data_IF_714340392359
#
_entry.id   IF_714340392359
#
_cell.length_a   1.000
_cell.length_b   1.000
_cell.length_c   1.000
_cell.angle_alpha   90.00
_cell.angle_beta   90.00
_cell.angle_gamma   90.00
#
_symmetry.space_group_name_H-M   'P 1'
#
loop_
_entity.id
_entity.type
_entity.pdbx_description
1 polymer ?
#
# COMPACT_ATOMS: atom_id res chain seq x y z
N UNK A 1 -2.63 -8.82 18.30
CA UNK A 1 -2.62 -9.34 16.73
C UNK A 1 -1.79 -7.69 16.45
N UNK A 2 -0.97 -7.95 15.54
CA UNK A 2 0.09 -7.84 14.94
C UNK A 2 -0.50 -6.60 13.71
N UNK A 3 -0.55 -5.74 12.93
CA UNK A 3 -0.97 -5.13 11.86
C UNK A 3 -0.05 -4.39 11.15
N UNK A 4 0.54 -5.08 9.90
CA UNK A 4 1.44 -4.54 8.52
C UNK A 4 1.02 -3.82 8.15
N UNK A 5 1.42 -2.30 7.83
CA UNK A 5 0.67 -1.32 6.67
C UNK A 5 2.06 -1.84 6.02
N UNK A 6 1.27 -1.94 4.42
CA UNK A 6 1.89 -2.39 3.21
C UNK A 6 1.63 -1.16 2.02
N UNK A 7 2.67 -0.20 2.15
CA UNK A 7 2.88 0.12 0.84
C UNK A 7 2.85 -0.31 -1.06
N UNK A 8 1.77 -0.42 -1.55
CA UNK A 8 1.33 -0.40 -2.40
C UNK A 8 2.10 0.22 -3.72
N UNK A 9 2.45 0.14 -4.91
CA UNK A 9 3.52 1.20 -6.12
C UNK A 9 3.62 0.28 -7.27
N UNK A 10 3.23 0.80 -8.28
CA UNK A 10 3.37 0.26 -9.30
C UNK A 10 4.92 0.63 -9.78
N UNK A 11 5.02 -0.42 -10.61
CA UNK A 11 6.54 -0.83 -10.91
C UNK A 11 7.69 -0.55 -10.31
N UNK A 12 7.44 -0.93 -8.61
CA UNK A 12 8.10 -1.77 -7.89
C UNK A 12 7.41 -3.00 -6.79
N UNK A 13 6.37 -3.04 -6.42
CA UNK A 13 6.03 -3.74 -5.16
C UNK A 13 4.71 -4.50 -5.52
N UNK A 14 3.88 -3.98 -6.32
CA UNK A 14 2.43 -4.82 -6.61
C UNK A 14 2.14 -5.25 -7.58
N UNK A 15 3.42 -6.06 -7.78
CA UNK A 15 3.12 -7.55 -8.50
C UNK A 15 2.90 -8.67 -7.50
N UNK A 16 2.33 -9.78 -8.39
CA UNK A 16 1.73 -11.28 -7.73
C UNK A 16 3.07 -12.29 -6.87
N UNK A 17 4.07 -11.51 -7.41
CA UNK A 17 5.71 -12.31 -6.84
C UNK A 17 5.86 -11.88 -5.70
N UNK A 18 5.88 -10.36 -5.24
CA UNK A 18 6.07 -10.10 -3.96
C UNK A 18 5.21 -10.27 -2.94
N UNK A 19 3.65 -10.35 -3.47
CA UNK A 19 2.54 -10.86 -2.61
C UNK A 19 2.97 -12.13 -1.86
N UNK A 20 3.75 -13.33 -2.96
CA UNK A 20 4.14 -14.63 -2.64
C UNK A 20 4.74 -14.37 -1.76
N UNK A 21 6.02 -14.05 -1.17
CA UNK A 21 6.94 -13.11 -0.66
C UNK A 21 6.60 -13.09 0.67
N UNK A 22 6.06 -11.85 0.68
CA UNK A 22 5.33 -11.36 1.96
C UNK A 22 4.80 -12.49 2.69
N UNK A 23 3.71 -12.83 1.94
CA UNK A 23 2.86 -14.37 2.31
C UNK A 23 4.01 -15.64 3.35
N UNK A 24 5.16 -15.90 2.72
CA UNK A 24 5.63 -16.77 3.25
C UNK A 24 6.56 -15.92 4.32
N UNK A 25 6.98 -14.73 4.14
CA UNK A 25 7.44 -14.03 5.63
C UNK A 25 6.44 -14.17 6.38
N UNK A 26 5.57 -13.80 6.65
CA UNK A 26 4.29 -13.79 7.64
C UNK A 26 3.65 -15.11 8.37
N UNK A 27 4.12 -16.40 7.70
CA UNK A 27 3.80 -17.33 7.96
C UNK A 27 3.84 -17.64 9.00
N UNK A 28 2.93 -18.18 9.90
CA UNK A 28 2.90 -18.66 11.35
C UNK A 28 2.40 -17.26 12.15
N UNK A 29 2.74 -15.94 11.60
CA UNK A 29 2.33 -14.88 12.34
C UNK A 29 1.10 -15.06 12.75
N UNK A 30 -0.02 -14.76 13.72
CA UNK A 30 -1.41 -14.36 13.86
C UNK A 30 -1.10 -12.28 13.30
N UNK A 31 -1.35 -12.30 12.51
CA UNK A 31 -1.58 -10.49 11.86
C UNK A 31 -2.20 -10.23 10.32
N UNK A 32 -2.19 -9.22 10.16
CA UNK A 32 -3.57 -8.61 9.38
C UNK A 32 -2.29 -7.85 8.78
N UNK A 33 -2.24 -7.66 7.26
CA UNK A 33 -2.49 -6.52 6.48
C UNK A 33 -2.97 -6.08 5.98
N UNK A 34 -2.64 -4.33 6.03
CA UNK A 34 -3.35 -3.03 5.36
C UNK A 34 -2.44 -3.03 4.08
N UNK A 35 -3.10 -2.85 3.30
CA UNK A 35 -2.58 -2.91 1.63
C UNK A 35 -3.23 -1.46 1.81
N UNK A 36 -1.86 -0.42 1.35
CA UNK A 36 -2.68 1.41 1.03
C UNK A 36 -1.66 1.36 -0.43
N UNK A 37 -2.62 1.66 -1.43
CA UNK A 37 -2.10 1.90 -2.83
C UNK A 37 -1.61 3.14 -2.43
N UNK A 38 -0.30 3.72 -3.12
CA UNK A 38 0.34 4.63 -3.26
C UNK A 38 -0.29 5.65 -3.93
N UNK A 39 -0.78 7.51 -3.47
CA UNK A 39 -1.23 8.24 -4.27
C UNK A 39 0.04 8.98 -5.14
N UNK A 40 -0.21 9.01 -6.21
CA UNK A 40 1.05 10.19 -6.57
C UNK A 40 1.11 11.47 -6.11
N UNK A 41 2.69 11.49 -6.19
CA UNK A 41 3.87 12.46 -5.52
C UNK A 41 4.55 12.98 -6.19
N UNK A 42 4.73 14.19 -6.38
CA UNK A 42 6.26 14.49 -7.52
C UNK A 42 7.31 13.88 -7.32
N UNK A 43 7.80 13.80 -6.14
CA UNK A 43 9.05 13.22 -5.63
C UNK A 43 8.97 11.38 -5.43
N UNK A 44 8.44 11.00 -5.51
CA UNK A 44 8.41 9.38 -6.19
C UNK A 44 7.62 9.02 -7.84
N UNK A 45 8.93 8.33 -8.27
CA UNK A 45 8.84 8.18 -9.72
C UNK A 45 7.37 7.13 -9.49
N UNK A 46 7.35 6.60 -8.87
CA UNK A 46 6.29 5.23 -8.75
C UNK A 46 4.46 5.69 -9.15
N UNK A 47 3.93 5.11 -9.89
CA UNK A 47 2.30 5.30 -9.89
C UNK A 47 1.82 4.86 -9.10
N UNK A 48 0.36 4.71 -8.58
CA UNK A 48 -0.76 4.10 -8.23
C UNK A 48 -0.79 2.57 -8.62
N UNK A 49 -0.45 1.52 -7.90
CA UNK A 49 -0.90 0.49 -8.94
C UNK A 49 -2.42 0.38 -9.31
N UNK A 50 -2.64 -0.66 -10.40
CA UNK A 50 -4.42 -0.68 -11.38
C UNK A 50 -4.87 -1.26 -9.65
N UNK A 51 -6.22 -1.25 -9.77
CA UNK A 51 -7.20 -1.94 -9.16
C UNK A 51 -7.43 -3.59 -9.42
N UNK A 52 -6.76 -3.88 -10.37
CA UNK A 52 -6.34 -5.72 -10.97
C UNK A 52 -4.82 -6.12 -9.60
N UNK A 53 -4.46 -4.86 -10.18
CA UNK A 53 -2.87 -5.85 -9.08
C UNK A 53 -3.23 -5.23 -7.44
N UNK A 54 -4.10 -4.46 -7.29
CA UNK A 54 -3.98 -4.18 -5.86
C UNK A 54 -5.27 -5.45 -5.44
N UNK A 55 -5.53 -6.00 -5.88
CA UNK A 55 -7.13 -7.07 -5.96
C UNK A 55 -6.05 -8.45 -5.75
N UNK A 56 -5.31 -8.40 -6.76
CA UNK A 56 -4.74 -10.13 -7.58
C UNK A 56 -4.22 -9.75 -5.41
N UNK A 57 -2.94 -8.96 -5.55
CA UNK A 57 -1.94 -8.74 -3.99
C UNK A 57 -2.78 -9.30 -3.22
N UNK A 58 -4.20 -8.51 -2.98
CA UNK A 58 -4.66 -8.79 -1.68
C UNK A 58 -5.48 -10.52 -1.67
N UNK A 59 -5.81 -11.12 -2.68
CA UNK A 59 -6.73 -12.11 -3.05
C UNK A 59 -5.15 -13.44 -2.39
N UNK A 60 -4.03 -13.17 -2.51
CA UNK A 60 -2.83 -13.80 -3.09
C UNK A 60 -2.38 -14.15 -1.30
N UNK A 61 -2.81 -13.09 -0.58
CA UNK A 61 -2.71 -12.82 1.31
C UNK A 61 -3.36 -13.47 1.72
N UNK A 62 -4.86 -13.03 0.96
CA UNK A 62 -6.12 -14.15 1.80
C UNK A 62 -6.02 -15.83 1.42
N UNK A 63 -5.54 -16.45 0.42
CA UNK A 63 -5.32 -17.68 0.25
C UNK A 63 -4.33 -18.32 0.53
N UNK A 64 -3.25 -17.23 1.79
CA UNK A 64 -2.09 -18.21 2.54
C UNK A 64 -2.71 -18.04 3.68
N UNK A 65 -3.93 -17.45 4.24
CA UNK A 65 -4.33 -17.72 5.34
C UNK A 65 -4.05 -15.93 6.02
N UNK A 66 -3.49 -15.26 5.44
CA UNK A 66 -3.27 -13.78 5.99
C UNK A 66 -4.43 -12.82 5.60
N UNK A 67 -4.91 -12.39 6.56
CA UNK A 67 -6.24 -11.26 6.78
C UNK A 67 -5.44 -10.07 6.18
N UNK A 68 -6.06 -9.44 5.05
CA UNK A 68 -6.09 -8.55 4.20
C UNK A 68 -6.80 -7.52 3.84
N UNK A 69 -6.71 -6.05 4.15
CA UNK A 69 -7.56 -5.44 3.80
C UNK A 69 -6.88 -3.73 3.30
N UNK A 70 -7.64 -3.33 2.25
CA UNK A 70 -7.28 -2.55 1.42
C UNK A 70 -7.72 -1.01 1.78
N UNK A 71 -6.93 -0.24 1.97
CA UNK A 71 -6.70 0.56 2.35
C UNK A 71 -7.17 2.28 1.45
N UNK A 72 -7.94 1.98 0.75
CA UNK A 72 -8.06 3.78 -0.17
C UNK A 72 -8.26 5.06 0.71
N UNK A 73 -7.16 5.81 0.36
CA UNK A 73 -7.09 6.88 0.86
C UNK A 73 -8.17 8.10 0.52
N UNK A 74 -9.20 8.77 1.47
CA UNK A 74 -10.46 9.31 1.38
C UNK A 74 -9.55 10.63 0.92
N UNK A 75 -10.48 11.10 -0.40
CA UNK A 75 -9.87 12.62 -0.67
C UNK A 75 -8.29 12.26 -2.00
N UNK A 76 -8.67 11.32 -2.52
CA UNK A 76 -7.90 11.00 -4.47
C UNK A 76 -7.75 12.37 -5.18
N UNK A 77 -9.13 12.90 -5.09
CA UNK A 77 -9.54 13.93 -5.66
C UNK A 77 -9.53 15.91 -4.67
N UNK A 78 -8.67 15.66 -3.86
CA UNK A 78 -8.43 16.67 -3.33
C UNK A 78 -7.00 16.38 -2.21
N UNK A 79 -6.19 16.72 -2.92
CA UNK A 79 -4.95 16.53 -1.73
C UNK A 79 -4.10 16.24 -0.61
N UNK A 80 -4.92 15.58 -0.07
CA UNK A 80 -5.35 15.22 1.61
C UNK A 80 -5.38 13.84 2.05
N UNK A 81 -4.42 13.14 0.86
CA UNK A 81 -4.66 11.52 1.42
C UNK A 81 -3.12 10.92 2.25
N UNK A 82 -3.28 10.13 3.17
CA UNK A 82 -2.05 9.80 3.83
C UNK A 82 -0.62 10.04 3.08
N UNK A 83 -0.07 11.00 3.82
CA UNK A 83 1.57 11.05 2.54
C UNK A 83 1.63 12.91 2.00
N UNK A 84 0.08 13.21 2.22
CA UNK A 84 0.35 14.54 1.54
C UNK A 84 0.16 15.60 2.35
N UNK A 85 0.15 15.83 4.00
CA UNK A 85 0.12 16.47 4.88
C UNK A 85 1.33 16.97 5.35
N UNK A 86 1.81 17.61 4.04
CA UNK A 86 2.83 18.75 4.20
C UNK A 86 2.45 20.12 4.92
N UNK A 87 3.13 20.41 6.22
CA UNK A 87 3.74 21.55 6.23
C UNK A 87 4.40 22.40 5.36
N UNK A 88 3.84 23.24 4.73
CA UNK A 88 4.37 24.11 3.63
C UNK A 88 5.08 24.71 4.50
N UNK A 89 6.73 24.72 4.50
CA UNK A 89 7.48 25.34 5.39
C UNK A 89 7.48 26.80 4.58
N UNK A 90 6.61 27.70 5.01
CA UNK A 90 7.13 28.97 4.02
C UNK A 90 8.83 29.46 4.23
N UNK A 91 9.69 29.52 3.10
CA UNK A 91 10.67 29.58 3.34
C UNK A 91 10.80 30.93 4.34
N UNK A 92 11.22 31.03 4.75
CA UNK A 92 11.87 32.20 5.83
C UNK A 92 12.87 32.79 5.37
N UNK A 93 12.55 33.87 4.32
CA UNK A 93 13.71 34.80 3.72
C UNK A 93 14.55 34.43 2.62
#
# INVERSE_FOLDING_TARGET
QITFEYLLADGLNAYPEQAKQLALLLKGMICKVNLIPLNPIPEFPYKRPSYKNITVFQRILRQNGIAATVRFSRGGDISAACGQLRRMRQEAK
#
